data_IF_953897189149
#
_entry.id   IF_953897189149
#
_cell.length_a   1.000
_cell.length_b   1.000
_cell.length_c   1.000
_cell.angle_alpha   90.00
_cell.angle_beta   90.00
_cell.angle_gamma   90.00
#
_symmetry.space_group_name_H-M   'P 1'
#
loop_
_entity.id
_entity.type
_entity.pdbx_description
1 polymer ?
#
# COMPACT_ATOMS: atom_id res chain seq x y z
N UNK A 1 -11.13 18.53 29.58
CA UNK A 1 -10.73 17.92 28.62
C UNK A 1 -10.28 18.65 27.18
N UNK A 2 -8.71 18.95 27.35
CA UNK A 2 -8.19 19.89 26.55
C UNK A 2 -8.34 19.49 25.05
N UNK A 3 -9.16 19.67 23.75
CA UNK A 3 -9.00 19.52 22.37
C UNK A 3 -7.45 20.01 22.31
N UNK A 4 -6.47 19.59 22.41
CA UNK A 4 -5.54 19.90 21.47
C UNK A 4 -5.76 20.11 20.04
N UNK A 5 -5.39 21.49 19.63
CA UNK A 5 -5.91 21.70 18.11
C UNK A 5 -4.39 21.15 17.42
N UNK A 6 -5.35 20.30 16.78
CA UNK A 6 -3.97 19.60 15.95
C UNK A 6 -3.54 20.38 15.03
N UNK A 7 -2.30 21.39 14.88
CA UNK A 7 -2.07 22.82 14.42
C UNK A 7 -1.34 21.85 12.88
N UNK A 8 -1.74 22.22 11.82
CA UNK A 8 -0.40 21.74 10.75
C UNK A 8 1.23 21.55 10.78
N UNK A 9 1.73 22.83 11.55
CA UNK A 9 3.48 22.44 11.88
C UNK A 9 3.08 21.09 12.90
N UNK A 10 2.75 20.46 13.43
CA UNK A 10 2.71 19.38 14.32
C UNK A 10 2.49 18.29 13.48
N UNK A 11 2.31 17.74 12.34
CA UNK A 11 2.61 16.68 11.36
C UNK A 11 4.01 16.26 11.01
N UNK A 12 4.26 15.46 11.66
CA UNK A 12 5.16 14.30 11.32
C UNK A 12 5.12 13.02 10.76
N UNK A 13 5.92 12.57 10.06
CA UNK A 13 5.76 10.93 9.47
C UNK A 13 5.17 10.45 10.17
N UNK A 14 5.47 10.59 11.58
CA UNK A 14 4.55 9.70 13.14
C UNK A 14 3.28 9.26 12.52
N UNK A 15 2.49 10.04 11.51
CA UNK A 15 0.83 10.13 11.28
C UNK A 15 0.46 8.86 10.65
N UNK A 16 1.99 8.34 9.71
CA UNK A 16 1.86 7.04 9.21
C UNK A 16 2.50 5.81 9.88
N UNK A 17 2.48 6.09 10.91
CA UNK A 17 2.54 4.85 12.17
C UNK A 17 1.22 3.90 12.30
N UNK A 18 -0.31 4.77 12.14
CA UNK A 18 -1.04 3.54 12.36
C UNK A 18 -2.29 3.53 11.11
N UNK A 19 -1.67 3.86 10.27
CA UNK A 19 -1.79 3.70 8.51
C UNK A 19 -0.96 2.42 8.24
N UNK A 20 0.30 2.44 8.67
CA UNK A 20 1.27 1.26 7.62
C UNK A 20 0.72 0.12 8.04
N UNK A 21 -0.09 -0.49 9.77
CA UNK A 21 -0.37 -1.76 9.64
C UNK A 21 -1.06 -2.71 8.67
N UNK A 22 -2.65 -1.85 8.14
CA UNK A 22 -2.97 -2.70 7.05
C UNK A 22 -2.39 -2.92 5.88
N UNK A 23 -1.94 -2.24 5.65
CA UNK A 23 -0.94 -1.82 4.38
C UNK A 23 0.26 -3.32 4.60
N UNK A 24 0.66 -3.87 5.29
CA UNK A 24 1.86 -4.64 5.67
C UNK A 24 0.91 -5.97 5.89
N UNK A 25 -0.46 -6.00 6.49
CA UNK A 25 -1.27 -7.24 6.36
C UNK A 25 -1.74 -7.13 5.27
N UNK A 26 -2.15 -6.70 4.08
CA UNK A 26 -2.40 -6.97 2.73
C UNK A 26 -1.22 -7.85 1.96
N UNK A 27 -0.03 -7.31 2.42
CA UNK A 27 1.12 -7.96 1.63
C UNK A 27 1.38 -9.75 2.26
N UNK A 28 1.40 -9.76 3.66
CA UNK A 28 1.38 -10.61 4.20
C UNK A 28 0.13 -11.60 3.66
N UNK A 29 -1.04 -11.10 3.74
CA UNK A 29 -2.58 -11.32 2.90
C UNK A 29 -2.22 -12.39 1.54
N UNK A 30 -1.32 -11.51 0.75
CA UNK A 30 -0.95 -12.34 -0.44
C UNK A 30 0.24 -13.04 -0.52
N UNK A 31 1.21 -13.45 0.56
CA UNK A 31 1.47 -14.85 0.76
C UNK A 31 1.11 -16.03 1.11
N UNK A 32 -0.16 -15.44 2.64
CA UNK A 32 -1.00 -16.51 2.76
C UNK A 32 -1.88 -16.95 0.98
N UNK A 33 -2.37 -16.10 0.80
CA UNK A 33 -3.18 -16.83 -0.17
C UNK A 33 -2.46 -17.70 -1.48
N UNK A 34 -1.02 -17.43 -2.03
CA UNK A 34 -0.44 -17.93 -2.92
C UNK A 34 -0.27 -19.36 -2.12
N UNK A 35 0.53 -19.48 -0.73
CA UNK A 35 0.30 -20.70 -0.11
C UNK A 35 -1.33 -21.74 0.07
N UNK A 36 -2.23 -20.62 0.24
CA UNK A 36 -3.59 -21.59 0.58
C UNK A 36 -3.90 -22.01 -0.41
N UNK A 37 -3.51 -21.17 -2.14
CA UNK A 37 -3.81 -21.51 -3.61
C UNK A 37 -3.77 -22.94 -3.95
N UNK A 38 -3.01 -23.90 -3.38
CA UNK A 38 -2.66 -24.83 -3.20
C UNK A 38 -3.28 -26.19 -2.87
N UNK A 39 -4.10 -25.86 -1.62
CA UNK A 39 -4.57 -26.47 -0.57
C UNK A 39 -5.84 -26.48 -0.41
N UNK A 40 -6.46 -25.06 -0.61
CA UNK A 40 -8.08 -24.66 -0.70
C UNK A 40 -8.13 -23.71 -1.32
N UNK A 41 -8.51 -23.71 -2.77
CA UNK A 41 -8.74 -22.23 -3.45
C UNK A 41 -9.96 -21.32 -3.13
N UNK A 42 -10.85 -21.40 -2.16
CA UNK A 42 -12.09 -21.24 -1.53
C UNK A 42 -11.29 -19.96 -0.38
N UNK A 43 -10.18 -20.55 0.27
CA UNK A 43 -9.54 -19.71 1.55
C UNK A 43 -8.66 -18.77 0.29
N UNK A 44 -8.23 -19.22 -0.28
CA UNK A 44 -7.22 -18.06 -0.93
C UNK A 44 -7.92 -16.92 -1.60
N UNK A 45 -8.96 -16.96 -1.70
CA UNK A 45 -9.73 -16.55 -2.79
C UNK A 45 -10.42 -14.93 -1.89
N UNK A 46 -11.14 -15.59 -0.56
CA UNK A 46 -11.32 -15.16 0.78
C UNK A 46 -10.13 -14.26 0.99
N UNK A 47 -8.84 -14.74 1.44
CA UNK A 47 -7.97 -13.88 1.91
C UNK A 47 -7.48 -13.00 0.68
N UNK A 48 -7.43 -13.12 -0.53
CA UNK A 48 -7.34 -11.87 -1.31
C UNK A 48 -7.87 -11.06 -1.47
N UNK A 49 -9.51 -10.99 -1.23
CA UNK A 49 -10.42 -10.27 -1.05
C UNK A 49 -10.27 -9.32 0.23
N UNK A 50 -9.98 -10.16 1.29
CA UNK A 50 -9.57 -9.18 2.63
C UNK A 50 -8.52 -8.60 2.09
N UNK A 51 -7.75 -9.12 1.53
CA UNK A 51 -5.93 -8.46 1.62
C UNK A 51 -6.40 -6.92 0.59
N UNK A 52 -7.00 -7.34 -0.60
CA UNK A 52 -7.32 -6.26 -1.16
C UNK A 52 -8.30 -4.88 -0.62
N UNK A 53 -9.20 -5.46 0.57
CA UNK A 53 -9.68 -4.29 0.84
C UNK A 53 -8.66 -3.84 2.14
N UNK A 54 -8.28 -4.40 2.61
CA UNK A 54 -7.20 -3.44 3.81
C UNK A 54 -6.30 -2.43 2.94
N UNK A 55 -5.66 -3.11 1.36
CA UNK A 55 -4.55 -2.40 0.60
C UNK A 55 -5.68 -0.76 0.06
N UNK A 56 -6.97 -1.47 -0.07
CA UNK A 56 -7.47 -0.22 -0.38
C UNK A 56 -7.97 0.71 0.24
N UNK A 57 -7.90 0.42 1.37
CA UNK A 57 -8.33 1.17 2.57
C UNK A 57 -7.08 1.97 3.10
N UNK A 58 -5.57 0.91 2.91
CA UNK A 58 -4.62 2.00 3.79
C UNK A 58 -4.16 2.69 3.02
N UNK A 59 -3.59 2.20 1.60
CA UNK A 59 -3.29 2.80 0.57
C UNK A 59 -3.43 4.32 0.34
N UNK A 60 -4.81 4.62 -0.27
CA UNK A 60 -5.23 6.05 -0.19
C UNK A 60 -5.02 7.03 0.82
N UNK A 61 -4.87 6.37 2.26
CA UNK A 61 -5.09 6.84 3.61
C UNK A 61 -3.61 7.73 3.55
N UNK A 62 -2.56 6.29 3.48
CA UNK A 62 -1.19 6.67 3.46
C UNK A 62 -0.66 8.21 2.11
N UNK A 63 -1.27 7.45 0.89
CA UNK A 63 -1.12 8.83 -0.10
C UNK A 63 -1.36 10.00 0.35
N UNK A 64 -2.56 10.50 1.11
CA UNK A 64 -3.27 11.76 1.60
C UNK A 64 -2.06 12.20 2.62
N UNK A 65 -1.79 11.41 3.27
CA UNK A 65 -0.79 12.24 4.68
C UNK A 65 0.76 12.45 3.80
N UNK A 66 0.90 11.54 2.58
CA UNK A 66 2.32 11.75 2.33
C UNK A 66 2.39 12.93 1.58
N UNK A 67 0.66 13.46 0.85
CA UNK A 67 0.86 14.56 0.37
C UNK A 67 0.54 15.63 1.06
N UNK A 68 0.04 15.43 2.14
CA UNK A 68 0.30 16.32 3.08
C UNK A 68 1.62 16.34 3.66
N UNK A 69 2.52 15.72 3.54
CA UNK A 69 3.69 16.20 4.41
C UNK A 69 4.71 16.52 3.28
N UNK A 70 4.10 16.28 1.68
CA UNK A 70 4.70 17.36 0.71
C UNK A 70 4.54 19.40 0.45
N UNK A 71 3.18 18.93 0.81
CA UNK A 71 2.67 20.33 0.71
C UNK A 71 3.32 21.07 1.69
N UNK A 72 3.31 20.38 3.83
CA UNK A 72 4.05 21.26 4.48
C UNK A 72 5.45 21.86 3.88
N UNK A 73 6.34 20.92 3.42
CA UNK A 73 7.38 20.89 3.51
C UNK A 73 7.91 22.17 2.17
N UNK A 74 7.04 22.16 1.19
CA UNK A 74 6.96 23.11 0.12
C UNK A 74 6.58 24.36 0.80
N UNK A 75 5.86 24.76 2.07
CA UNK A 75 5.39 25.72 2.48
C UNK A 75 6.50 26.59 3.45
N UNK A 76 7.17 25.24 4.14
CA UNK A 76 7.72 25.52 5.73
C UNK A 76 9.26 25.43 4.99
N UNK A 77 9.82 26.50 4.87
CA UNK A 77 11.37 26.55 4.50
C UNK A 77 12.64 26.26 5.30
N UNK A 78 12.00 26.02 6.71
CA UNK A 78 13.20 25.46 7.67
C UNK A 78 12.60 24.30 8.41
N UNK A 79 13.32 23.43 7.84
CA UNK A 79 12.83 21.82 8.47
C UNK A 79 13.85 21.74 9.59
N UNK A 80 13.73 21.69 10.80
CA UNK A 80 14.72 21.37 12.23
C UNK A 80 15.15 19.90 11.61
N UNK A 81 16.44 19.80 12.16
CA UNK A 81 17.59 18.96 11.96
C UNK A 81 16.84 17.25 12.25
N UNK A 82 16.31 17.31 13.23
CA UNK A 82 15.07 16.17 14.16
C UNK A 82 14.58 15.38 13.09
N UNK A 83 13.58 16.22 12.00
CA UNK A 83 12.38 15.86 11.35
C UNK A 83 12.89 15.48 10.02
N UNK A 84 14.07 15.64 9.70
CA UNK A 84 14.87 15.25 8.56
C UNK A 84 14.82 13.29 8.32
N UNK A 85 14.77 12.96 9.47
CA UNK A 85 14.72 11.40 9.26
C UNK A 85 13.30 11.06 9.17
N UNK A 86 12.14 11.83 9.92
CA UNK A 86 10.79 11.74 9.34
C UNK A 86 10.71 11.93 7.94
N UNK A 87 11.34 12.63 6.97
CA UNK A 87 11.43 13.09 5.65
C UNK A 87 11.53 11.31 4.69
N UNK A 88 12.00 10.24 5.70
CA UNK A 88 12.39 8.77 5.59
C UNK A 88 11.35 7.68 5.39
N UNK A 89 10.51 8.02 6.36
CA UNK A 89 9.23 7.73 6.81
C UNK A 89 7.99 6.93 5.67
N UNK A 90 7.97 8.13 4.53
CA UNK A 90 6.80 7.97 3.81
C UNK A 90 7.35 6.67 2.53
N UNK A 91 8.68 6.24 2.15
CA UNK A 91 9.54 5.03 1.49
C UNK A 91 8.67 3.92 2.02
N UNK A 92 8.50 3.58 3.46
CA UNK A 92 8.10 2.79 3.97
C UNK A 92 6.67 2.10 3.20
N UNK A 93 5.04 3.09 3.33
CA UNK A 93 4.00 2.65 2.77
C UNK A 93 4.43 2.73 1.24
N UNK A 94 4.93 3.14 0.56
CA UNK A 94 5.49 3.64 -0.92
C UNK A 94 6.03 1.92 -1.38
N UNK A 95 6.45 1.36 -0.77
CA UNK A 95 7.56 0.00 -0.71
C UNK A 95 6.71 -1.12 -0.43
N UNK A 96 6.11 -1.19 0.79
CA UNK A 96 5.19 -2.02 0.89
C UNK A 96 3.85 -1.92 0.28
N UNK A 97 3.35 -1.14 0.01
CA UNK A 97 2.28 -0.88 -1.01
C UNK A 97 2.31 -1.14 -2.58
N UNK A 98 3.56 -1.12 -3.25
CA UNK A 98 3.96 -1.50 -4.31
C UNK A 98 4.33 -2.79 -4.34
N UNK A 99 4.48 -3.60 -2.79
CA UNK A 99 4.98 -5.22 -3.08
C UNK A 99 3.37 -5.60 -2.83
N UNK A 100 2.84 -5.62 -1.97
CA UNK A 100 1.59 -5.76 -1.74
C UNK A 100 0.41 -5.81 -2.99
N UNK A 101 0.34 -5.22 -4.02
CA UNK A 101 -0.33 -4.74 -5.09
C UNK A 101 0.29 -6.10 -5.98
N UNK A 102 1.69 -6.18 -6.45
CA UNK A 102 1.96 -7.17 -7.37
C UNK A 102 1.66 -8.41 -6.73
N UNK A 103 2.29 -8.54 -5.88
CA UNK A 103 1.95 -9.97 -5.01
C UNK A 103 1.07 -10.52 -5.22
N UNK A 104 -0.26 -9.39 -4.62
CA UNK A 104 -1.71 -9.91 -4.99
C UNK A 104 -2.30 -9.61 -6.30
N UNK A 105 -1.57 -9.14 -7.23
CA UNK A 105 -1.90 -9.55 -8.65
C UNK A 105 -1.32 -11.27 -9.00
N UNK A 106 -0.11 -11.36 -8.77
CA UNK A 106 0.33 -12.46 -8.88
C UNK A 106 -0.66 -13.80 -8.35
N UNK A 107 -1.03 -13.30 -6.57
CA UNK A 107 -2.29 -14.20 -6.69
C UNK A 107 -3.22 -14.42 -7.25
N UNK A 108 -3.89 -13.72 -7.73
CA UNK A 108 -5.01 -13.34 -8.68
C UNK A 108 -5.22 -13.89 -10.19
N UNK A 109 -3.85 -13.67 -10.38
CA UNK A 109 -3.07 -14.64 -11.61
C UNK A 109 -3.60 -16.13 -11.88
N UNK A 110 -2.87 -16.64 -10.60
CA UNK A 110 -2.85 -18.04 -10.53
C UNK A 110 -3.89 -18.57 -9.77
N UNK A 111 -4.88 -18.34 -8.99
CA UNK A 111 -5.84 -18.90 -8.06
C UNK A 111 -7.40 -18.53 -8.77
N UNK A 112 -7.29 -17.13 -9.40
CA UNK A 112 -9.05 -17.15 -10.13
C UNK A 112 -9.32 -17.86 -11.31
N UNK A 113 -8.15 -18.65 -12.12
CA UNK A 113 -8.58 -19.79 -13.07
C UNK A 113 -9.02 -20.82 -12.22
N UNK A 114 -8.29 -21.09 -11.53
CA UNK A 114 -8.99 -22.38 -10.60
C UNK A 114 -9.96 -22.17 -9.82
N UNK A 115 -10.76 -20.92 -9.48
CA UNK A 115 -11.81 -20.91 -9.05
C UNK A 115 -13.11 -20.78 -9.39
N UNK A 116 -12.90 -21.11 -10.54
CA UNK A 116 -14.15 -20.84 -11.63
C UNK A 116 -15.32 -19.84 -11.55
N UNK A 117 -14.32 -18.87 -10.89
CA UNK A 117 -15.18 -17.50 -10.48
C UNK A 117 -15.80 -16.92 -11.42
N UNK A 118 -16.62 -16.03 -11.52
CA UNK A 118 -17.07 -15.06 -12.60
C UNK A 118 -16.31 -14.20 -13.33
N UNK A 119 -15.21 -13.84 -12.32
CA UNK A 119 -13.55 -13.42 -12.62
C UNK A 119 -13.04 -14.44 -13.58
N UNK A 120 -12.95 -14.73 -14.71
CA UNK A 120 -12.30 -15.19 -15.72
C UNK A 120 -10.46 -15.27 -15.33
N UNK A 121 -9.39 -15.88 -16.01
CA UNK A 121 -8.26 -15.65 -15.80
C UNK A 121 -7.57 -13.97 -16.80
N UNK A 122 -8.78 -13.88 -17.60
CA UNK A 122 -8.61 -12.26 -18.04
C UNK A 122 -8.42 -11.33 -17.22
N UNK A 123 -9.32 -11.28 -16.23
CA UNK A 123 -9.12 -10.45 -14.94
C UNK A 123 -8.05 -10.64 -14.22
N UNK A 124 -7.59 -11.57 -13.96
CA UNK A 124 -6.36 -12.13 -13.00
C UNK A 124 -4.66 -11.75 -14.18
N UNK A 125 -4.45 -11.66 -15.27
CA UNK A 125 -3.79 -10.97 -16.19
C UNK A 125 -4.06 -9.33 -16.23
N UNK A 126 -5.26 -8.26 -16.00
CA UNK A 126 -5.43 -7.23 -16.06
C UNK A 126 -4.91 -6.83 -14.47
N UNK A 127 -5.46 -7.52 -13.37
CA UNK A 127 -4.89 -7.43 -12.15
C UNK A 127 -3.49 -7.01 -12.40
N UNK A 128 -2.87 -8.01 -12.49
CA UNK A 128 -1.34 -8.52 -12.38
C UNK A 128 -0.76 -7.24 -13.58
N UNK A 129 -0.94 -6.98 -14.52
CA UNK A 129 -0.54 -5.61 -15.57
C UNK A 129 -0.70 -4.63 -14.93
N UNK A 130 -1.80 -4.32 -14.14
CA UNK A 130 -2.47 -3.18 -13.55
C UNK A 130 -1.31 -3.16 -12.52
N UNK A 131 -1.07 -3.84 -11.52
CA UNK A 131 -0.44 -3.65 -9.88
C UNK A 131 0.92 -3.82 -10.66
N UNK A 132 1.27 -4.17 -11.34
CA UNK A 132 3.16 -3.83 -12.05
C UNK A 132 2.74 -2.52 -12.35
N UNK A 133 2.18 -1.84 -13.38
CA UNK A 133 2.27 -0.73 -13.62
C UNK A 133 2.35 0.63 -12.64
N UNK A 134 1.54 0.26 -11.67
CA UNK A 134 0.96 1.07 -10.07
C UNK A 134 2.55 0.65 -9.67
N UNK A 135 2.92 -0.55 -9.23
CA UNK A 135 4.36 -0.46 -8.31
C UNK A 135 5.17 0.78 -8.97
N UNK A 136 5.53 -0.14 -10.03
CA UNK A 136 6.85 0.88 -11.39
C UNK A 136 6.61 2.39 -10.79
N UNK A 137 5.41 3.15 -11.07
CA UNK A 137 4.75 4.06 -10.91
C UNK A 137 5.52 4.33 -9.38
N UNK A 138 5.08 3.76 -8.30
CA UNK A 138 5.16 3.60 -7.15
C UNK A 138 7.18 3.87 -6.64
N UNK A 139 7.59 3.23 -7.39
CA UNK A 139 9.45 3.42 -7.64
C UNK A 139 9.66 4.42 -8.01
N UNK A 140 9.30 4.35 -9.54
CA UNK A 140 9.60 5.17 -10.29
C UNK A 140 9.95 6.79 -9.87
N UNK A 141 9.01 7.28 -8.93
CA UNK A 141 9.11 8.32 -8.51
C UNK A 141 9.94 8.90 -7.48
N UNK A 142 10.00 7.61 -6.77
CA UNK A 142 11.44 7.59 -5.62
C UNK A 142 12.87 7.97 -6.83
N UNK A 143 13.35 7.22 -7.97
CA UNK A 143 14.31 6.75 -8.42
C UNK A 143 14.67 8.39 -9.42
N UNK A 144 13.33 9.21 -9.67
CA UNK A 144 13.15 10.06 -10.33
C UNK A 144 13.53 11.84 -9.32
N UNK A 145 13.14 11.23 -8.16
CA UNK A 145 13.35 12.37 -7.03
C UNK A 145 14.79 12.48 -6.68
N UNK A 146 16.02 11.95 -7.16
CA UNK A 146 17.12 11.96 -6.51
C UNK A 146 17.91 12.87 -7.14
#
# INVERSE_FOLDING_TARGET
MTLRAHDLPTMTGAWLMPILPPIVVSGTGAILGSALGHSNPNHALWTMIASYVLLGAGLPLALSVIALLFARLTIDTKVPGDEIVSLMIPIGPLGTGGFAIMSLGRVALDNLPRTGSILGAESGKMLYTFGLVVALLMWGKFILSQ
#
